data_IF_106480608305
#
_entry.id   IF_106480608305
#
_cell.length_a   1.000
_cell.length_b   1.000
_cell.length_c   1.000
_cell.angle_alpha   90.00
_cell.angle_beta   90.00
_cell.angle_gamma   90.00
#
_symmetry.space_group_name_H-M   'P 1'
#
loop_
_entity.id
_entity.type
_entity.pdbx_description
1 polymer ?
#
# COMPACT_ATOMS: atom_id res chain seq x y z
N UNK A 1 -29.63 15.26 -17.47
CA UNK A 1 -28.88 15.21 -18.24
C UNK A 1 -27.35 14.61 -17.69
N UNK A 2 -27.80 13.10 -17.80
CA UNK A 2 -26.93 12.34 -16.38
C UNK A 2 -25.94 11.76 -17.51
N UNK A 3 -24.35 11.35 -17.12
CA UNK A 3 -23.57 10.44 -17.78
C UNK A 3 -23.75 10.03 -19.20
N UNK A 4 -22.30 11.01 -19.87
CA UNK A 4 -21.36 10.68 -20.95
C UNK A 4 -19.98 10.52 -20.85
N UNK A 5 -19.44 10.50 -19.09
CA UNK A 5 -18.40 10.05 -18.96
C UNK A 5 -18.24 8.58 -18.28
N UNK A 6 -19.11 7.53 -18.29
CA UNK A 6 -19.29 6.04 -17.81
C UNK A 6 -18.78 5.14 -18.42
N UNK A 7 -17.91 5.21 -19.64
CA UNK A 7 -17.27 4.66 -20.94
C UNK A 7 -15.71 4.76 -20.77
N UNK A 8 -14.91 5.32 -19.46
CA UNK A 8 -13.35 5.04 -19.23
C UNK A 8 -13.11 4.39 -18.30
N UNK A 9 -14.23 3.79 -17.35
CA UNK A 9 -13.43 2.92 -16.16
C UNK A 9 -14.28 1.89 -16.50
N UNK A 10 -14.29 1.13 -16.96
CA UNK A 10 -14.19 -0.53 -17.15
C UNK A 10 -13.03 -1.63 -16.97
N UNK A 11 -12.66 -2.34 -15.90
CA UNK A 11 -11.81 -3.82 -15.87
C UNK A 11 -10.51 -2.77 -15.04
N UNK A 12 -11.00 -2.38 -13.63
CA UNK A 12 -10.15 -2.34 -12.59
C UNK A 12 -10.37 -4.03 -12.06
N UNK A 13 -9.77 -5.13 -12.74
CA UNK A 13 -9.70 -6.48 -12.39
C UNK A 13 -8.39 -6.40 -11.22
N UNK A 14 -8.59 -6.83 -9.75
CA UNK A 14 -7.42 -6.73 -9.02
C UNK A 14 -6.74 -8.16 -9.49
N UNK A 15 -5.63 -8.72 -10.23
CA UNK A 15 -4.73 -9.27 -10.87
C UNK A 15 -4.40 -10.09 -10.02
N UNK A 16 -4.59 -11.13 -9.12
CA UNK A 16 -3.77 -12.38 -8.43
C UNK A 16 -3.32 -13.22 -9.22
N UNK A 17 -3.04 -12.56 -10.79
CA UNK A 17 -2.32 -13.76 -11.56
C UNK A 17 -0.99 -13.31 -11.83
N UNK A 18 0.02 -14.72 -11.63
CA UNK A 18 1.75 -14.78 -11.58
C UNK A 18 1.47 -14.50 -12.97
N UNK A 19 0.96 -15.02 -14.16
CA UNK A 19 0.60 -15.08 -15.49
C UNK A 19 0.49 -13.46 -16.34
N UNK A 20 0.79 -12.43 -15.26
CA UNK A 20 0.62 -11.10 -16.16
C UNK A 20 1.49 -10.97 -17.19
N UNK A 21 1.72 -11.95 -18.11
CA UNK A 21 2.87 -11.81 -19.11
C UNK A 21 2.78 -10.67 -20.46
N UNK A 22 3.06 -9.59 -19.77
CA UNK A 22 3.48 -8.40 -20.97
C UNK A 22 4.99 -9.55 -21.72
N UNK A 23 4.30 -9.76 -23.29
CA UNK A 23 5.47 -10.81 -23.58
C UNK A 23 4.73 -9.99 -25.28
N UNK A 24 5.27 -8.96 -25.76
CA UNK A 24 5.36 -7.75 -27.02
C UNK A 24 5.84 -8.80 -27.82
N UNK A 25 5.30 -9.09 -29.20
CA UNK A 25 6.06 -9.26 -30.41
C UNK A 25 5.92 -8.49 -31.25
N UNK A 26 7.14 -8.15 -32.12
CA UNK A 26 7.54 -7.22 -32.90
C UNK A 26 8.24 -7.65 -34.29
N UNK A 27 8.07 -7.62 -35.30
CA UNK A 27 8.39 -8.39 -36.66
C UNK A 27 9.16 -6.96 -37.58
N UNK A 28 10.95 -6.99 -37.24
CA UNK A 28 11.19 -6.15 -38.13
C UNK A 28 12.24 -6.61 -39.02
N UNK A 29 12.19 -6.15 -40.36
CA UNK A 29 13.30 -6.75 -41.70
C UNK A 29 13.41 -8.30 -41.59
N UNK A 30 11.96 -8.92 -40.98
CA UNK A 30 12.12 -10.19 -41.28
C UNK A 30 12.70 -10.89 -39.38
N UNK A 31 12.83 -10.28 -39.02
CA UNK A 31 13.33 -10.62 -37.49
C UNK A 31 12.19 -10.20 -36.60
N UNK A 32 11.90 -11.97 -36.05
CA UNK A 32 10.98 -11.49 -34.72
C UNK A 32 11.72 -11.56 -33.43
N UNK A 33 11.25 -10.21 -32.62
CA UNK A 33 11.77 -9.80 -31.38
C UNK A 33 10.66 -10.30 -30.64
N UNK A 34 10.57 -11.19 -29.63
CA UNK A 34 9.52 -11.32 -28.58
C UNK A 34 10.45 -11.07 -26.87
N UNK A 35 9.77 -9.86 -26.32
CA UNK A 35 10.47 -10.55 -25.24
C UNK A 35 9.08 -11.45 -24.40
N UNK A 36 9.71 -11.86 -22.88
CA UNK A 36 8.93 -13.07 -22.46
C UNK A 36 9.71 -13.15 -21.08
N UNK A 37 8.67 -13.34 -20.02
CA UNK A 37 9.33 -13.33 -18.72
C UNK A 37 10.69 -12.66 -18.29
N UNK A 38 10.54 -11.72 -18.61
CA UNK A 38 11.97 -10.44 -18.29
C UNK A 38 13.13 -10.81 -19.19
N UNK A 39 12.98 -11.52 -20.55
CA UNK A 39 13.90 -11.78 -21.52
C UNK A 39 13.65 -11.48 -23.05
N UNK A 40 14.41 -11.20 -23.80
CA UNK A 40 14.15 -11.39 -24.95
C UNK A 40 14.83 -12.21 -25.90
N UNK A 41 13.64 -12.65 -27.13
CA UNK A 41 14.57 -14.05 -27.92
C UNK A 41 14.02 -13.34 -29.07
N UNK A 42 15.07 -13.30 -30.27
CA UNK A 42 15.34 -12.76 -31.67
C UNK A 42 14.90 -14.36 -32.43
N UNK A 43 14.09 -14.13 -33.62
CA UNK A 43 13.90 -15.39 -34.52
C UNK A 43 14.04 -14.56 -36.03
N UNK A 44 14.38 -15.26 -37.11
CA UNK A 44 14.86 -15.33 -38.17
C UNK A 44 14.96 -16.51 -38.98
N UNK A 45 13.73 -16.91 -40.03
CA UNK A 45 13.85 -18.47 -40.28
C UNK A 45 13.77 -19.43 -39.20
N UNK A 46 14.36 -20.31 -39.04
CA UNK A 46 14.88 -21.31 -38.37
C UNK A 46 15.48 -21.19 -37.20
N UNK A 47 16.82 -19.96 -37.22
CA UNK A 47 17.25 -19.38 -36.30
C UNK A 47 16.96 -18.83 -34.88
N UNK A 48 17.55 -18.95 -34.12
CA UNK A 48 17.11 -18.60 -32.78
C UNK A 48 17.97 -17.97 -31.99
N UNK A 49 18.32 -16.64 -31.51
CA UNK A 49 19.53 -16.10 -30.35
C UNK A 49 18.63 -15.95 -29.16
N UNK A 50 18.97 -15.88 -28.21
CA UNK A 50 18.26 -15.44 -26.73
C UNK A 50 18.15 -16.97 -25.85
N UNK A 51 17.79 -17.00 -24.67
CA UNK A 51 17.15 -15.38 -23.96
C UNK A 51 18.40 -14.32 -23.51
N UNK A 52 17.94 -13.25 -23.97
CA UNK A 52 18.56 -12.15 -23.56
C UNK A 52 17.92 -11.59 -22.20
N UNK A 53 18.43 -11.05 -20.95
CA UNK A 53 17.97 -10.44 -19.91
C UNK A 53 18.73 -9.35 -19.94
N UNK A 54 19.42 -8.90 -20.70
CA UNK A 54 20.27 -7.70 -20.55
C UNK A 54 20.48 -6.65 -21.97
N UNK A 55 19.78 -6.08 -22.57
CA UNK A 55 19.14 -6.30 -23.88
C UNK A 55 20.23 -4.79 -24.02
N UNK A 56 20.84 -4.24 -23.36
CA UNK A 56 22.12 -3.32 -23.32
C UNK A 56 23.16 -3.98 -23.81
N UNK A 57 23.24 -4.95 -23.33
CA UNK A 57 24.91 -5.88 -24.11
C UNK A 57 24.74 -6.31 -24.89
N UNK A 58 23.67 -7.10 -25.63
CA UNK A 58 23.47 -7.38 -26.57
C UNK A 58 24.30 -6.43 -27.84
N UNK A 59 25.24 -7.04 -28.76
CA UNK A 59 25.90 -6.22 -30.09
C UNK A 59 25.15 -6.53 -31.03
N UNK A 60 24.93 -5.60 -32.20
CA UNK A 60 24.64 -6.28 -33.31
C UNK A 60 24.98 -7.18 -34.11
N UNK A 61 26.57 -7.43 -33.66
CA UNK A 61 27.46 -8.21 -34.63
C UNK A 61 27.27 -9.38 -34.02
N UNK A 62 26.72 -9.79 -32.60
CA UNK A 62 27.02 -10.84 -31.81
C UNK A 62 25.36 -11.41 -32.32
N UNK A 63 24.75 -10.77 -32.62
CA UNK A 63 22.73 -10.72 -33.39
C UNK A 63 23.10 -11.45 -34.59
N UNK A 64 24.15 -10.99 -35.52
CA UNK A 64 23.90 -11.00 -36.90
C UNK A 64 24.89 -12.03 -36.91
N UNK A 65 25.52 -12.53 -36.38
CA UNK A 65 26.09 -14.21 -36.37
C UNK A 65 25.69 -14.99 -35.99
N UNK A 66 24.72 -14.79 -34.78
CA UNK A 66 23.85 -16.39 -34.24
C UNK A 66 22.50 -16.44 -35.23
N UNK A 67 22.21 -15.16 -35.95
CA UNK A 67 20.62 -15.18 -36.75
C UNK A 67 20.90 -15.28 -37.86
N UNK A 68 22.65 -15.37 -38.31
CA UNK A 68 22.88 -15.35 -39.93
C UNK A 68 22.23 -13.95 -41.26
N UNK A 69 22.02 -12.95 -40.37
CA UNK A 69 21.61 -12.13 -40.82
C UNK A 69 22.30 -10.61 -41.33
N UNK A 70 22.05 -9.91 -42.14
CA UNK A 70 22.89 -8.54 -42.34
C UNK A 70 23.00 -7.74 -40.72
N UNK A 71 23.83 -6.98 -40.86
CA UNK A 71 24.00 -6.11 -39.66
C UNK A 71 23.06 -4.96 -39.38
N UNK A 72 22.18 -4.88 -40.26
CA UNK A 72 21.19 -3.72 -40.74
C UNK A 72 20.17 -4.40 -40.08
N UNK A 73 19.78 -5.28 -40.32
CA UNK A 73 18.55 -6.02 -39.71
C UNK A 73 19.04 -6.81 -38.48
N UNK A 74 20.10 -6.47 -38.09
CA UNK A 74 20.47 -7.22 -36.59
C UNK A 74 20.20 -5.72 -35.51
N UNK A 75 21.12 -4.76 -36.27
CA UNK A 75 20.54 -2.97 -35.75
C UNK A 75 19.22 -3.19 -35.69
N UNK A 76 18.16 -3.43 -36.22
CA UNK A 76 16.83 -3.23 -36.60
C UNK A 76 15.99 -3.59 -35.26
N UNK A 77 16.59 -4.84 -35.15
CA UNK A 77 16.49 -5.86 -34.47
C UNK A 77 16.63 -5.16 -32.58
N UNK A 78 17.71 -5.25 -32.80
CA UNK A 78 18.04 -4.57 -31.00
C UNK A 78 17.38 -3.81 -31.02
N UNK A 79 17.26 -2.33 -31.97
CA UNK A 79 16.19 -1.35 -31.53
C UNK A 79 14.76 -1.28 -31.05
N UNK A 80 14.20 -2.22 -32.12
CA UNK A 80 12.92 -2.71 -31.55
C UNK A 80 12.99 -3.19 -29.90
N UNK A 81 14.03 -4.25 -29.67
CA UNK A 81 13.38 -4.71 -28.20
C UNK A 81 13.96 -3.47 -27.34
N UNK A 82 15.17 -2.67 -27.67
CA UNK A 82 15.56 -1.76 -26.58
C UNK A 82 13.94 -0.63 -26.71
N UNK A 83 13.65 -0.22 -27.79
CA UNK A 83 12.33 0.40 -27.88
C UNK A 83 10.98 -0.49 -27.08
N UNK A 84 10.96 -1.73 -26.76
CA UNK A 84 10.00 -2.48 -26.32
C UNK A 84 10.22 -2.55 -24.87
N UNK A 85 11.88 -2.34 -24.21
CA UNK A 85 11.62 -2.30 -23.03
C UNK A 85 11.65 -1.07 -22.44
N UNK A 86 12.26 0.13 -23.45
CA UNK A 86 11.33 1.25 -22.79
C UNK A 86 10.05 1.94 -22.96
N UNK A 87 8.83 0.99 -23.59
CA UNK A 87 7.59 1.27 -23.95
C UNK A 87 7.37 0.27 -22.22
N UNK A 88 8.24 -0.41 -22.08
CA UNK A 88 7.28 -1.33 -20.59
C UNK A 88 7.89 -0.12 -19.64
N UNK A 89 8.91 0.04 -19.69
CA UNK A 89 9.14 1.32 -18.32
C UNK A 89 8.59 2.35 -18.43
N UNK A 90 8.03 3.13 -19.53
CA UNK A 90 6.83 4.28 -20.30
C UNK A 90 6.05 3.82 -19.09
N UNK A 91 4.98 2.46 -19.50
CA UNK A 91 3.85 2.02 -18.58
C UNK A 91 3.89 1.83 -17.85
N UNK A 92 5.09 1.56 -16.83
CA UNK A 92 5.22 1.18 -15.39
C UNK A 92 5.58 2.62 -14.72
N UNK A 93 5.66 3.82 -15.65
CA UNK A 93 5.75 5.40 -15.28
C UNK A 93 4.60 5.41 -15.43
N UNK A 94 3.63 5.29 -16.40
CA UNK A 94 2.22 6.01 -16.66
C UNK A 94 1.75 4.68 -14.88
N UNK A 95 2.08 3.82 -14.60
CA UNK A 95 1.84 3.52 -13.50
C UNK A 95 1.46 4.18 -12.33
N UNK A 96 0.51 5.53 -12.31
CA UNK A 96 0.28 6.64 -11.06
C UNK A 96 2.00 7.04 -11.15
N UNK A 97 2.44 8.40 -11.71
CA UNK A 97 3.06 9.76 -11.48
C UNK A 97 2.12 9.68 -9.69
N UNK A 98 2.96 10.71 -8.94
CA UNK A 98 2.66 10.81 -8.38
C UNK A 98 1.77 12.47 -8.07
N UNK A 99 2.22 12.94 -9.65
CA UNK A 99 1.22 13.96 -9.87
C UNK A 99 -0.36 13.53 -9.93
N UNK A 100 -0.81 12.51 -10.80
CA UNK A 100 -1.74 12.04 -11.33
C UNK A 100 -2.76 11.91 -10.19
N UNK A 101 -1.82 10.82 -8.87
CA UNK A 101 -2.43 10.64 -7.31
C UNK A 101 -2.35 11.88 -6.72
N UNK A 102 -1.60 12.86 -6.72
CA UNK A 102 -1.97 14.00 -6.62
C UNK A 102 -3.92 15.57 -6.53
N UNK A 103 -3.66 15.04 -8.56
CA UNK A 103 -4.50 15.38 -9.03
C UNK A 103 -6.31 14.48 -8.53
N UNK A 104 -5.66 13.45 -8.35
CA UNK A 104 -6.91 12.26 -7.85
C UNK A 104 -7.56 12.25 -6.57
N UNK A 105 -6.12 12.58 -5.93
CA UNK A 105 -7.18 13.18 -4.40
C UNK A 105 -6.87 14.67 -4.35
N UNK A 106 -7.27 15.46 -5.19
CA UNK A 106 -7.35 16.94 -5.14
C UNK A 106 -8.87 17.25 -5.72
N UNK A 107 -9.67 15.77 -6.15
CA UNK A 107 -11.26 15.87 -5.96
C UNK A 107 -11.51 16.28 -4.48
N UNK A 108 -11.23 15.45 -3.48
CA UNK A 108 -11.73 16.08 -2.15
C UNK A 108 -10.71 16.98 -1.28
N UNK A 109 -9.23 16.88 -1.86
CA UNK A 109 -8.34 17.52 -0.95
C UNK A 109 -7.73 18.26 -1.28
N UNK A 110 -8.29 19.53 -2.09
CA UNK A 110 -7.87 20.45 -3.18
C UNK A 110 -6.52 21.13 -2.53
N UNK A 111 -5.87 21.27 -1.57
CA UNK A 111 -4.67 22.00 -1.20
C UNK A 111 -4.14 20.71 -0.20
N UNK A 112 -2.65 21.17 0.14
CA UNK A 112 -1.62 20.07 1.12
C UNK A 112 -1.57 18.93 0.17
N UNK A 113 -1.26 18.69 -1.04
CA UNK A 113 -0.38 17.94 -1.45
C UNK A 113 0.73 16.78 -1.17
N UNK A 114 1.11 17.15 -0.54
CA UNK A 114 2.38 16.01 0.50
C UNK A 114 1.60 15.68 1.42
N UNK A 115 0.92 16.02 2.18
CA UNK A 115 -0.36 15.56 3.41
C UNK A 115 -1.11 14.57 3.05
N UNK A 116 -1.66 15.19 2.23
CA UNK A 116 -2.73 14.28 0.91
C UNK A 116 -2.18 12.83 0.80
N UNK A 117 -0.64 12.85 -0.05
CA UNK A 117 -0.31 11.72 -0.72
C UNK A 117 0.33 10.88 0.42
N UNK A 118 1.07 11.49 1.48
CA UNK A 118 1.55 10.71 2.47
C UNK A 118 0.53 10.09 2.74
N UNK A 119 -0.33 10.77 3.23
CA UNK A 119 -1.69 9.88 4.36
C UNK A 119 -2.37 8.66 3.39
N UNK A 120 -2.77 8.72 1.84
CA UNK A 120 -3.01 8.11 1.36
C UNK A 120 -2.31 6.64 1.24
N UNK A 121 -0.88 7.23 1.11
CA UNK A 121 0.56 5.62 1.23
C UNK A 121 0.40 5.05 2.26
N UNK A 122 0.11 5.61 4.16
CA UNK A 122 -0.17 5.42 4.79
C UNK A 122 -1.40 4.15 4.91
N UNK A 123 -2.13 4.98 4.49
CA UNK A 123 -3.71 4.51 4.66
C UNK A 123 -3.13 2.63 3.87
N UNK A 124 -2.79 2.71 2.39
CA UNK A 124 -2.33 1.51 1.39
C UNK A 124 -1.27 0.71 1.93
N UNK A 125 -0.86 1.46 3.34
CA UNK A 125 0.06 0.62 3.61
C UNK A 125 -0.32 -0.23 4.50
N UNK A 126 -1.74 -0.33 5.09
CA UNK A 126 -2.52 -1.65 6.12
C UNK A 126 -2.60 -2.45 5.15
N UNK A 127 -3.01 -2.81 3.87
CA UNK A 127 -2.98 -3.80 3.39
C UNK A 127 -1.92 -4.96 2.61
N UNK A 128 -0.72 -4.31 2.69
CA UNK A 128 0.62 -5.00 2.60
C UNK A 128 0.94 -5.85 4.08
N UNK A 129 1.62 -7.01 4.26
CA UNK A 129 1.82 -7.80 4.81
C UNK A 129 2.58 -7.47 6.78
N UNK A 130 3.92 -6.26 5.79
CA UNK A 130 4.66 -5.98 7.28
C UNK A 130 5.02 -4.45 7.25
N UNK A 131 4.48 -3.83 6.31
CA UNK A 131 5.13 -2.39 5.93
C UNK A 131 4.27 -1.19 6.36
N UNK A 132 3.33 -1.59 7.36
CA UNK A 132 2.37 -0.55 7.93
C UNK A 132 2.90 0.45 8.24
N UNK A 133 2.63 2.18 7.81
CA UNK A 133 3.15 3.22 8.74
C UNK A 133 1.95 3.29 9.42
N UNK A 134 2.77 4.24 10.33
CA UNK A 134 2.03 5.54 11.26
C UNK A 134 2.42 6.76 11.06
N UNK A 135 1.42 7.55 10.92
CA UNK A 135 1.14 8.82 10.70
C UNK A 135 0.69 9.70 11.39
N UNK A 136 1.36 10.98 12.13
CA UNK A 136 0.33 11.57 13.34
C UNK A 136 0.28 13.05 12.80
N UNK A 137 -0.43 13.73 12.73
CA UNK A 137 -1.02 14.88 12.19
C UNK A 137 -0.92 16.06 13.51
N UNK A 138 0.02 16.73 13.49
CA UNK A 138 0.59 17.74 14.68
C UNK A 138 -0.03 19.43 13.85
N UNK A 139 -1.02 19.52 14.68
CA UNK A 139 -1.44 21.17 14.86
C UNK A 139 -2.41 21.72 16.08
N UNK A 140 -2.22 23.11 16.11
CA UNK A 140 -3.21 23.05 17.39
C UNK A 140 -4.79 23.02 16.91
N UNK A 141 -5.63 22.57 18.26
CA UNK A 141 -7.23 22.29 18.00
C UNK A 141 -7.44 23.12 17.05
N UNK A 142 -8.81 22.53 16.19
CA UNK A 142 -9.57 23.09 15.35
C UNK A 142 -9.34 23.51 14.06
N UNK A 143 -7.86 23.04 13.78
CA UNK A 143 -7.10 23.53 12.50
C UNK A 143 -7.41 22.52 11.08
N UNK A 144 -8.43 21.77 11.39
CA UNK A 144 -8.64 20.78 10.45
C UNK A 144 -7.63 19.52 10.20
N UNK A 145 -6.83 18.86 10.93
CA UNK A 145 -5.62 17.74 11.22
C UNK A 145 -6.76 16.72 11.02
N UNK A 146 -7.95 16.28 11.31
CA UNK A 146 -8.94 15.10 10.88
C UNK A 146 -9.36 15.28 9.32
N UNK A 147 -9.21 16.22 8.54
CA UNK A 147 -10.08 16.52 7.51
C UNK A 147 -9.37 15.49 5.96
N UNK A 148 -8.20 15.67 6.07
CA UNK A 148 -6.95 14.96 5.57
C UNK A 148 -7.28 13.33 5.89
N UNK A 149 -6.89 12.84 6.66
CA UNK A 149 -7.77 11.62 7.06
C UNK A 149 -8.80 11.37 6.77
N UNK A 150 -9.74 11.52 7.04
CA UNK A 150 -11.42 11.61 7.05
C UNK A 150 -11.48 11.26 5.85
N UNK A 151 -11.38 12.42 5.07
CA UNK A 151 -11.64 12.50 3.44
C UNK A 151 -11.36 11.48 2.97
N UNK A 152 -9.68 11.60 2.92
CA UNK A 152 -9.10 10.28 2.09
C UNK A 152 -9.56 8.27 2.83
N UNK A 153 -10.05 8.54 3.97
CA UNK A 153 -10.49 7.27 4.61
C UNK A 153 -11.92 6.96 3.61
N UNK A 154 -12.74 7.43 3.25
CA UNK A 154 -13.46 7.34 2.44
C UNK A 154 -13.71 6.98 1.34
N UNK A 155 -12.19 6.82 0.51
CA UNK A 155 -11.74 6.32 -0.60
C UNK A 155 -11.43 5.04 -0.62
N UNK A 156 -11.43 4.32 0.72
CA UNK A 156 -11.13 2.44 1.39
C UNK A 156 -12.47 1.89 1.59
N UNK A 157 -12.03 0.56 1.81
CA UNK A 157 -13.64 0.18 2.32
C UNK A 157 -13.95 0.35 3.74
N UNK A 158 -14.89 0.69 4.15
CA UNK A 158 -15.41 1.01 5.54
C UNK A 158 -15.50 0.17 6.32
N UNK A 159 -15.61 -0.97 6.10
CA UNK A 159 -15.52 -2.59 6.60
C UNK A 159 -13.61 -2.42 7.69
N UNK A 160 -13.40 -1.91 6.49
CA UNK A 160 -11.45 -2.26 7.15
C UNK A 160 -10.99 -0.57 7.89
N UNK A 161 -12.04 0.59 8.36
CA UNK A 161 -11.53 1.97 8.74
C UNK A 161 -12.20 1.93 9.90
N UNK A 162 -11.07 1.88 10.98
CA UNK A 162 -11.43 1.96 13.06
C UNK A 162 -11.10 3.36 12.99
N UNK A 163 -12.56 4.02 12.93
CA UNK A 163 -12.12 5.40 13.69
C UNK A 163 -12.77 5.43 14.76
N UNK A 164 -11.81 6.48 16.15
CA UNK A 164 -11.57 6.48 17.62
C UNK A 164 -11.86 7.92 17.86
N UNK A 165 -12.77 8.37 18.35
CA UNK A 165 -12.97 9.55 18.69
C UNK A 165 -12.38 9.73 20.15
N UNK A 166 -12.46 8.82 21.26
CA UNK A 166 -12.24 9.11 22.52
C UNK A 166 -12.33 7.70 22.91
N UNK A 167 -11.61 6.57 23.72
CA UNK A 167 -11.60 5.03 23.87
C UNK A 167 -10.78 5.18 25.10
N UNK A 168 -11.76 4.59 26.31
CA UNK A 168 -10.97 3.97 27.55
C UNK A 168 -10.68 2.66 27.06
N UNK A 169 -9.27 2.43 27.68
CA UNK A 169 -8.69 1.11 27.51
C UNK A 169 -9.86 -0.23 27.46
N UNK A 170 -10.58 -0.18 27.96
CA UNK A 170 -11.76 -0.81 28.09
C UNK A 170 -12.79 -1.38 27.26
N UNK A 171 -12.91 -0.20 27.17
CA UNK A 171 -14.10 0.27 25.98
C UNK A 171 -13.96 -0.23 24.55
N UNK A 172 -11.78 0.12 24.17
CA UNK A 172 -11.47 -0.60 22.98
C UNK A 172 -11.63 -2.12 23.06
N UNK A 173 -11.80 -3.03 24.14
CA UNK A 173 -11.68 -3.83 24.17
C UNK A 173 -12.78 -4.59 24.10
N UNK A 174 -13.41 -4.42 24.72
CA UNK A 174 -14.70 -4.75 24.83
C UNK A 174 -15.72 -4.14 23.83
N UNK A 175 -15.67 -3.31 22.82
CA UNK A 175 -16.84 -3.35 21.69
C UNK A 175 -16.04 -3.51 20.35
N UNK A 176 -15.05 -4.05 20.14
CA UNK A 176 -14.42 -4.96 18.86
C UNK A 176 -14.41 -6.21 19.19
N UNK A 177 -14.08 -6.92 20.05
CA UNK A 177 -13.75 -8.28 20.24
C UNK A 177 -14.61 -8.93 19.79
N UNK A 178 -14.46 -10.04 19.00
CA UNK A 178 -15.46 -11.23 18.96
C UNK A 178 -14.80 -11.77 20.06
N UNK A 179 -15.81 -12.66 20.99
CA UNK A 179 -15.81 -13.90 21.73
C UNK A 179 -15.31 -15.25 21.02
N UNK A 180 -14.06 -15.54 21.65
CA UNK A 180 -14.05 -16.93 20.80
C UNK A 180 -14.84 -18.52 21.44
N UNK A 181 -15.73 -18.78 20.99
CA UNK A 181 -16.16 -19.72 21.80
C UNK A 181 -15.63 -20.65 22.60
N UNK A 182 -14.52 -21.50 21.93
CA UNK A 182 -13.39 -22.25 22.13
C UNK A 182 -12.89 -22.06 23.37
N UNK A 183 -12.42 -20.94 22.84
CA UNK A 183 -11.58 -20.49 24.26
C UNK A 183 -11.81 -19.80 25.28
N UNK A 184 -12.98 -19.07 24.71
CA UNK A 184 -13.52 -17.71 25.59
C UNK A 184 -12.81 -16.54 26.04
N UNK A 185 -11.92 -16.30 25.01
CA UNK A 185 -10.49 -15.27 24.57
C UNK A 185 -11.48 -14.12 24.18
N UNK A 186 -11.57 -13.00 24.37
CA UNK A 186 -11.83 -11.58 23.55
C UNK A 186 -10.91 -11.99 22.06
N UNK A 187 -11.16 -11.85 20.79
CA UNK A 187 -10.44 -11.45 19.61
C UNK A 187 -10.56 -10.68 19.09
N UNK A 188 -9.55 -9.65 18.75
CA UNK A 188 -10.01 -8.53 18.30
C UNK A 188 -8.55 -8.60 16.82
N UNK A 189 -9.33 -8.45 15.76
CA UNK A 189 -8.42 -8.48 14.39
C UNK A 189 -8.11 -7.27 13.99
N UNK A 190 -6.79 -6.86 13.94
CA UNK A 190 -6.42 -5.17 13.10
C UNK A 190 -5.49 -5.89 12.14
N UNK A 191 -6.11 -6.69 11.63
CA UNK A 191 -5.13 -6.97 10.44
C UNK A 191 -5.62 -6.58 9.07
N UNK A 192 -5.20 -6.25 8.10
CA UNK A 192 -5.53 -4.98 6.84
C UNK A 192 -6.38 -3.55 7.70
N UNK A 193 -6.62 -3.48 8.66
CA UNK A 193 -7.55 -2.58 9.29
C UNK A 193 -6.57 -0.91 9.26
N UNK A 194 -7.40 0.34 8.80
CA UNK A 194 -6.20 1.37 9.02
C UNK A 194 -7.02 2.32 10.34
N UNK A 195 -6.58 2.33 11.63
CA UNK A 195 -7.06 3.17 12.98
C UNK A 195 -6.55 4.70 12.52
N UNK A 196 -8.00 5.07 12.74
CA UNK A 196 -8.20 6.82 12.67
C UNK A 196 -8.21 7.28 14.24
N UNK A 197 -7.48 7.91 14.93
CA UNK A 197 -7.81 8.37 16.13
C UNK A 197 -8.19 10.32 15.68
N UNK A 198 -9.71 10.02 16.46
CA UNK A 198 -9.19 11.23 16.00
C UNK A 198 -9.49 12.46 17.02
N UNK A 199 -8.90 12.14 18.09
CA UNK A 199 -8.38 12.68 19.45
C UNK A 199 -7.30 12.43 20.04
N UNK A 200 -6.75 12.54 21.11
CA UNK A 200 -5.76 11.94 21.64
C UNK A 200 -5.98 10.81 22.54
N UNK A 201 -5.79 9.41 21.94
CA UNK A 201 -5.83 8.19 22.75
C UNK A 201 -5.25 8.04 24.13
N UNK A 202 -5.77 7.59 25.29
CA UNK A 202 -5.77 7.21 26.86
C UNK A 202 -4.41 6.83 26.55
N UNK A 203 -3.81 7.14 27.38
CA UNK A 203 -2.38 6.57 27.38
C UNK A 203 -2.33 5.51 27.60
N UNK A 204 -2.95 4.81 28.72
CA UNK A 204 -2.61 3.46 29.03
C UNK A 204 -2.93 2.18 27.73
N UNK A 205 -3.98 3.32 26.47
CA UNK A 205 -4.51 2.51 25.52
C UNK A 205 -2.90 2.43 24.47
N UNK A 206 -2.68 3.68 24.65
CA UNK A 206 -1.15 3.60 23.52
C UNK A 206 -0.19 3.10 24.19
N UNK A 207 0.12 2.82 25.62
CA UNK A 207 0.83 1.91 25.97
C UNK A 207 0.56 0.42 25.53
N UNK A 208 -0.52 -0.09 24.93
CA UNK A 208 -0.99 -1.31 25.55
C UNK A 208 -0.49 -1.17 23.72
N UNK A 209 -0.97 -0.83 22.83
CA UNK A 209 -0.87 -0.61 21.07
C UNK A 209 0.78 -0.14 20.93
N UNK A 210 1.52 -0.01 21.43
CA UNK A 210 3.12 0.39 21.88
C UNK A 210 3.70 -1.24 20.72
N UNK A 211 3.49 -2.23 21.11
CA UNK A 211 4.01 -3.32 20.78
C UNK A 211 3.72 -3.40 18.98
N UNK A 212 2.55 -3.00 18.55
CA UNK A 212 1.84 -3.06 17.82
C UNK A 212 2.33 -1.97 16.57
N UNK A 213 2.47 -0.61 16.93
CA UNK A 213 2.93 0.45 16.54
C UNK A 213 4.70 0.70 16.20
N UNK A 214 4.73 -0.64 16.67
CA UNK A 214 6.69 -0.55 16.50
C UNK A 214 6.58 -1.93 15.65
N UNK A 215 5.90 -2.39 15.28
CA UNK A 215 6.08 -4.08 14.53
C UNK A 215 7.04 -4.69 15.34
N UNK A 216 7.19 -4.78 16.73
CA UNK A 216 7.94 -5.60 17.52
C UNK A 216 6.83 -7.00 17.84
N UNK A 217 5.86 -6.90 17.76
CA UNK A 217 4.73 -7.73 18.26
C UNK A 217 3.24 -8.34 17.40
N UNK A 218 3.53 -8.96 16.86
CA UNK A 218 2.20 -9.35 15.38
C UNK A 218 0.87 -9.67 16.39
N UNK A 219 1.22 -10.54 17.52
CA UNK A 219 0.30 -10.69 18.58
C UNK A 219 0.32 -10.44 19.30
N UNK A 220 -0.81 -10.20 20.24
CA UNK A 220 -0.48 -9.44 21.82
C UNK A 220 -1.75 -9.82 22.64
N UNK A 221 -1.08 -10.36 24.03
CA UNK A 221 -2.15 -10.91 25.00
C UNK A 221 -2.34 -10.45 25.92
N UNK A 222 -3.24 -10.11 26.21
CA UNK A 222 -4.07 -9.02 27.61
C UNK A 222 -5.05 -9.70 28.81
N UNK A 223 -4.69 -9.40 29.88
CA UNK A 223 -5.40 -9.90 31.04
C UNK A 223 -5.96 -8.86 31.46
N UNK A 224 -6.64 -9.00 31.05
CA UNK A 224 -8.12 -7.23 31.70
C UNK A 224 -8.74 -8.28 32.99
N UNK A 225 -9.22 -7.83 34.17
CA UNK A 225 -9.89 -7.89 34.94
C UNK A 225 -11.16 -7.23 35.31
N UNK A 226 -12.38 -7.98 35.48
CA UNK A 226 -13.77 -7.35 34.94
C UNK A 226 -14.15 -7.18 36.97
N UNK A 227 -14.79 -6.01 37.28
CA UNK A 227 -15.48 -5.62 38.59
C UNK A 227 -16.99 -5.51 38.58
N UNK A 228 -17.39 -6.05 37.70
CA UNK A 228 -18.31 -5.50 37.46
C UNK A 228 -20.15 -6.53 37.96
N UNK A 229 -19.56 -7.83 38.42
CA UNK A 229 -20.32 -8.79 38.83
C UNK A 229 -20.29 -9.20 40.27
N UNK A 230 -21.46 -9.53 40.82
CA UNK A 230 -21.73 -9.69 42.43
C UNK A 230 -21.07 -11.00 42.69
N UNK A 231 -20.44 -11.62 42.21
CA UNK A 231 -19.30 -12.89 42.15
C UNK A 231 -17.85 -12.97 42.24
N UNK A 232 -17.45 -11.99 42.88
CA UNK A 232 -16.22 -12.21 42.49
C UNK A 232 -15.42 -10.99 41.09
N UNK A 233 -14.15 -11.22 41.42
CA UNK A 233 -13.12 -10.60 40.35
C UNK A 233 -13.08 -12.03 39.21
N UNK A 234 -13.25 -11.53 38.03
CA UNK A 234 -12.82 -12.55 36.65
C UNK A 234 -11.82 -11.72 35.86
N UNK A 235 -10.99 -12.49 35.59
CA UNK A 235 -9.98 -12.60 34.56
C UNK A 235 -10.68 -12.85 33.14
N UNK A 236 -10.87 -11.67 32.16
CA UNK A 236 -10.95 -12.00 30.70
C UNK A 236 -9.39 -11.69 30.11
N UNK A 237 -9.21 -12.99 29.26
CA UNK A 237 -8.25 -12.85 28.09
C UNK A 237 -8.72 -11.94 26.91
N UNK A 238 -7.70 -11.33 26.45
CA UNK A 238 -8.18 -10.22 25.08
C UNK A 238 -7.26 -10.73 24.51
N UNK A 239 -7.11 -11.31 22.98
CA UNK A 239 -5.87 -11.40 22.26
C UNK A 239 -6.05 -10.02 21.07
N UNK A 240 -4.79 -9.43 20.61
CA UNK A 240 -5.26 -8.24 19.35
C UNK A 240 -4.22 -9.12 18.47
N UNK A 241 -4.29 -9.21 17.00
CA UNK A 241 -3.72 -9.94 16.35
C UNK A 241 -3.92 -8.98 15.09
N UNK A 242 -2.50 -9.01 14.13
CA UNK A 242 -2.28 -7.68 12.98
C UNK A 242 -1.90 -6.75 13.06
N UNK A 243 -1.06 -6.18 11.96
CA UNK A 243 -0.34 -4.68 12.15
C UNK A 243 -1.63 -3.77 11.64
N UNK A 244 -1.82 -3.12 11.93
CA UNK A 244 -2.71 -2.14 11.08
C UNK A 244 -1.37 -1.02 10.54
N UNK A 245 -2.41 -0.05 9.69
CA UNK A 245 -1.73 1.12 9.56
C UNK A 245 -2.79 2.18 10.99
N UNK A 246 -1.72 2.89 10.92
CA UNK A 246 -2.48 3.78 12.15
C UNK A 246 -2.54 5.89 11.96
N UNK A 247 -3.40 6.65 12.06
CA UNK A 247 -3.28 7.61 11.65
C UNK A 247 -3.48 8.41 12.86
N UNK A 248 -2.89 9.38 13.55
CA UNK A 248 -3.44 10.24 14.97
C UNK A 248 -3.54 11.61 14.14
N UNK A 249 -4.84 11.68 14.82
CA UNK A 249 -5.31 13.52 14.59
C UNK A 249 -5.25 14.12 15.65
N UNK A 250 -3.68 14.69 16.52
CA UNK A 250 -3.69 14.74 18.20
C UNK A 250 -3.19 16.19 17.99
N UNK A 251 -3.39 17.14 19.16
CA UNK A 251 -2.64 18.71 19.27
C UNK A 251 -1.17 18.57 19.29
N UNK A 252 -1.12 17.64 20.69
CA UNK A 252 0.52 17.35 21.61
C UNK A 252 0.18 15.89 21.56
N UNK A 253 0.68 15.11 20.66
CA UNK A 253 1.13 13.78 20.93
C UNK A 253 1.99 13.12 21.87
N UNK A 254 2.14 13.64 23.42
CA UNK A 254 3.35 13.34 24.43
C UNK A 254 3.75 11.90 24.47
N UNK A 255 4.14 11.60 23.05
CA UNK A 255 5.34 10.54 22.82
C UNK A 255 6.42 10.70 23.50
N UNK A 256 7.05 9.34 24.00
CA UNK A 256 8.12 9.37 23.94
C UNK A 256 9.28 9.45 22.48
N UNK A 257 10.63 10.37 23.26
CA UNK A 257 11.15 10.34 21.46
C UNK A 257 11.44 9.56 20.75
N UNK A 258 11.64 8.15 21.50
CA UNK A 258 11.35 6.79 20.56
C UNK A 258 10.38 6.50 20.06
N UNK A 259 9.34 7.10 20.06
CA UNK A 259 8.06 7.04 19.55
C UNK A 259 7.90 7.41 18.61
N UNK A 260 8.30 8.77 18.55
CA UNK A 260 8.30 10.00 17.56
C UNK A 260 9.31 9.43 16.23
N UNK A 261 10.19 8.70 16.86
CA UNK A 261 10.91 8.28 15.47
C UNK A 261 10.46 7.14 14.41
N UNK A 262 9.28 6.32 14.85
CA UNK A 262 8.36 5.36 14.15
C UNK A 262 7.18 6.08 13.54
N UNK A 263 7.00 7.30 13.63
CA UNK A 263 5.78 7.30 13.01
C UNK A 263 6.00 9.37 12.09
N UNK A 264 5.22 9.24 10.71
CA UNK A 264 5.55 10.30 9.98
C UNK A 264 5.25 11.25 10.35
N UNK A 265 5.80 12.37 10.71
CA UNK A 265 4.63 14.36 11.70
C UNK A 265 4.75 14.81 10.58
N UNK A 266 3.52 14.99 10.32
CA UNK A 266 2.74 15.98 9.24
C UNK A 266 2.24 17.03 9.91
N UNK A 267 2.31 18.00 9.35
CA UNK A 267 1.78 19.34 9.94
C UNK A 267 0.92 19.74 8.72
N UNK A 268 -0.67 19.37 8.83
CA UNK A 268 -1.18 20.54 7.82
C UNK A 268 -0.72 21.69 7.77
N UNK A 269 -1.31 21.83 6.26
CA UNK A 269 -1.37 23.43 5.39
C UNK A 269 -2.11 24.13 5.72
N UNK A 270 -1.87 25.21 6.04
CA UNK A 270 -3.01 26.81 6.96
C UNK A 270 -3.37 27.06 5.22
#
# INVERSE_FOLDING_TARGET
MINENAALYKDFHACDNPECSWSPRKIVRGVEVKFDGGSFTFRYGDRIAGPYHDIYQLTPEELSEKLGIDLEAALAARLTALQIYEDRELEIRDLLEIRDLVEALGVTVKRDDMNKVVTFLAMLSAFTDNDQINVSFRAESSTGKSYIPLEISALFPQDRIVRIAYSSPTAFFHERGARDEETGEIMIDLEKRILIFLDQPHNQLLERLRPLLSHDQKELIYKITDKREKLGLRTKTVRIIGYPAVIFCTGRLALDEQEATRMILLSPEV
#
